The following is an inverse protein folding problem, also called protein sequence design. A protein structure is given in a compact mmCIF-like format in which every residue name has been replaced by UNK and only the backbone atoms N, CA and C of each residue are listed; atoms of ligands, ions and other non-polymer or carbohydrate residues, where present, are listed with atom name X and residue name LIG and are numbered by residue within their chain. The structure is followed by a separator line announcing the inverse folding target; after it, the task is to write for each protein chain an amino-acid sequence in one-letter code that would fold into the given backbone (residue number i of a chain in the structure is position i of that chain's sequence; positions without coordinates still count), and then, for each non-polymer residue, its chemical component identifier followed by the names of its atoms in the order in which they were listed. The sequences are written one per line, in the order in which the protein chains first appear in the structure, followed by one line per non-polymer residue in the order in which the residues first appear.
data_IF_057400068115
#
_entry.id   IF_057400068115
#
_cell.length_a   1.000
_cell.length_b   1.000
_cell.length_c   1.000
_cell.angle_alpha   90.00
_cell.angle_beta   90.00
_cell.angle_gamma   90.00
#
_symmetry.space_group_name_H-M   'P 1'
#
loop_
_entity.id
_entity.type
_entity.pdbx_description
1 polymer ?
#
# COMPACT_ATOMS: atom_id res chain seq x y z
N UNK A 1 -22.88 16.20 13.76
CA UNK A 1 -21.15 16.50 14.30
C UNK A 1 -20.11 15.63 13.55
N UNK A 2 -20.25 15.67 11.66
CA UNK A 2 -19.55 15.46 11.07
C UNK A 2 -17.70 15.19 10.71
N UNK A 3 -17.30 13.87 11.43
CA UNK A 3 -16.06 13.85 11.35
C UNK A 3 -15.60 13.09 10.16
N UNK A 4 -15.00 14.27 9.54
CA UNK A 4 -13.84 14.37 8.04
C UNK A 4 -12.92 14.11 8.58
N UNK A 5 -12.97 12.79 8.12
CA UNK A 5 -11.43 12.03 8.13
C UNK A 5 -11.07 12.68 6.98
N UNK A 6 -10.28 13.81 7.22
CA UNK A 6 -9.24 14.53 5.89
C UNK A 6 -7.73 14.20 6.39
N UNK A 7 -7.61 12.91 6.46
CA UNK A 7 -6.06 12.99 6.54
C UNK A 7 -5.61 11.44 6.69
N UNK A 8 -5.96 10.49 7.30
CA UNK A 8 -5.55 9.16 7.51
C UNK A 8 -5.18 7.98 5.74
N UNK A 9 -4.57 8.26 5.77
CA UNK A 9 -4.28 7.73 4.20
C UNK A 9 -4.43 6.19 4.72
N UNK A 10 -5.46 4.75 4.01
CA UNK A 10 -5.70 3.95 4.34
C UNK A 10 -4.06 3.31 4.57
N UNK A 11 -4.36 2.16 5.91
CA UNK A 11 -3.04 1.32 5.65
C UNK A 11 -3.06 0.43 4.59
N UNK A 12 -1.86 0.17 3.89
CA UNK A 12 -0.96 -0.67 3.00
C UNK A 12 0.07 -2.03 3.47
N UNK A 13 0.09 -2.87 2.73
CA UNK A 13 1.23 -3.80 3.00
C UNK A 13 2.09 -4.18 1.87
N UNK A 14 3.36 -4.22 1.44
CA UNK A 14 3.96 -5.16 0.17
C UNK A 14 4.16 -6.26 0.84
N UNK A 15 3.92 -7.74 0.11
CA UNK A 15 4.13 -8.90 1.10
C UNK A 15 5.40 -9.47 -0.25
N UNK A 16 6.17 -9.93 0.04
CA UNK A 16 6.80 -10.58 -0.57
C UNK A 16 7.04 -12.33 -0.92
N UNK A 17 7.23 -12.90 -1.42
CA UNK A 17 7.22 -14.48 -2.05
C UNK A 17 8.27 -15.54 -0.39
N UNK A 18 9.27 -14.43 -0.47
CA UNK A 18 9.67 -14.86 1.14
C UNK A 18 9.59 -14.55 2.13
N UNK A 19 8.59 -13.68 2.48
CA UNK A 19 7.95 -13.75 3.68
C UNK A 19 7.75 -12.39 4.13
N UNK A 20 8.93 -11.15 3.55
CA UNK A 20 8.90 -10.13 3.78
C UNK A 20 7.98 -9.13 3.54
N UNK A 21 7.74 -8.42 4.33
CA UNK A 21 6.69 -7.43 4.45
C UNK A 21 6.91 -5.58 4.52
N UNK A 22 6.41 -4.86 3.96
CA UNK A 22 6.85 -3.57 3.79
C UNK A 22 5.50 -2.87 3.98
N UNK A 23 5.12 -2.55 5.23
CA UNK A 23 4.19 -1.47 5.76
C UNK A 23 4.29 -0.13 5.07
N UNK A 24 3.05 0.91 4.24
CA UNK A 24 3.20 2.16 3.82
C UNK A 24 1.55 2.24 4.52
N UNK A 25 1.19 3.23 3.37
CA UNK A 25 -0.23 3.75 3.04
C UNK A 25 -0.71 4.16 1.85
N UNK A 26 -1.63 3.84 1.32
CA UNK A 26 -2.23 3.83 0.31
C UNK A 26 -2.57 5.30 -0.45
N UNK A 27 -2.00 5.20 -1.51
CA UNK A 27 -2.18 6.33 -2.21
C UNK A 27 -3.23 6.30 -3.38
N UNK A 28 -3.59 5.24 -3.96
CA UNK A 28 -3.97 5.15 -5.20
C UNK A 28 -5.62 4.03 -4.81
N UNK A 29 -6.55 3.29 -5.61
CA UNK A 29 -7.23 2.97 -5.19
C UNK A 29 -7.16 1.43 -4.46
N UNK A 30 -8.01 1.50 -3.44
CA UNK A 30 -7.88 0.42 -2.13
C UNK A 30 -8.07 -0.96 -2.96
N UNK A 31 -7.36 -2.18 -2.48
CA UNK A 31 -7.65 -3.30 -2.83
C UNK A 31 -6.48 -3.97 -2.93
N UNK A 32 -6.06 -5.57 -3.38
CA UNK A 32 -5.37 -6.45 -3.04
C UNK A 32 -5.01 -6.25 -4.87
N UNK A 33 -3.67 -7.05 -4.98
CA UNK A 33 -3.08 -7.67 -6.53
C UNK A 33 -2.22 -8.52 -6.41
N UNK A 34 -1.61 -9.04 -7.49
CA UNK A 34 -0.54 -10.19 -7.32
C UNK A 34 -0.14 -9.77 -8.66
N UNK A 35 1.61 -9.69 -8.59
CA UNK A 35 2.06 -9.67 -9.70
C UNK A 35 3.96 -9.57 -9.12
N UNK A 36 4.88 -9.21 -10.04
CA UNK A 36 6.07 -9.28 -9.72
C UNK A 36 6.66 -7.90 -9.37
N UNK A 37 7.48 -7.66 -8.55
CA UNK A 37 7.97 -6.60 -7.92
C UNK A 37 9.17 -6.35 -8.62
N UNK A 38 9.26 -5.56 -9.34
CA UNK A 38 10.67 -5.19 -10.13
C UNK A 38 11.11 -3.25 -9.62
N UNK A 39 12.35 -3.46 -9.84
CA UNK A 39 12.44 -1.70 -9.20
C UNK A 39 13.52 -1.65 -10.53
N UNK A 40 13.23 -0.42 -11.25
CA UNK A 40 13.95 0.47 -12.23
C UNK A 40 14.45 1.99 -11.53
N UNK A 41 15.94 2.16 -12.28
CA UNK A 41 16.42 3.32 -11.55
C UNK A 41 16.43 4.68 -12.52
N UNK A 42 15.41 4.59 -13.15
CA UNK A 42 16.02 5.81 -15.01
C UNK A 42 16.38 5.48 -15.77
#
# INVERSE_FOLDING_TARGET
MTISTRGAQAPAVLVLEDGRAFHGRAYGAVGETFGEAVFSTG
#
